data_IF_017160911041
#
_entry.id   IF_017160911041
#
_cell.length_a   1.000
_cell.length_b   1.000
_cell.length_c   1.000
_cell.angle_alpha   90.00
_cell.angle_beta   90.00
_cell.angle_gamma   90.00
#
_symmetry.space_group_name_H-M   'P 1'
#
loop_
_entity.id
_entity.type
_entity.pdbx_description
1 polymer ?
#
# COMPACT_ATOMS: atom_id res chain seq x y z
N UNK A 1 -4.68 -14.58 29.76
CA UNK A 1 -4.57 -13.49 30.64
C UNK A 1 -3.61 -12.59 29.24
N UNK A 2 -4.66 -11.82 28.81
CA UNK A 2 -4.66 -10.97 27.96
C UNK A 2 -3.42 -9.71 28.69
N UNK A 3 -2.29 -9.56 28.08
CA UNK A 3 -1.45 -7.99 28.21
C UNK A 3 -2.05 -6.96 28.29
N UNK A 4 -2.67 -6.09 29.29
CA UNK A 4 -3.21 -4.86 28.66
C UNK A 4 -2.55 -3.95 28.89
N UNK A 5 -1.93 -3.96 27.31
CA UNK A 5 -0.85 -2.46 27.78
C UNK A 5 -1.48 -1.94 28.15
N UNK A 6 -1.13 -0.68 29.31
CA UNK A 6 -1.75 0.76 29.81
C UNK A 6 -1.38 1.80 28.82
N UNK A 7 -2.38 2.11 27.80
CA UNK A 7 -2.51 3.51 27.29
C UNK A 7 -1.76 4.45 28.12
N UNK A 8 -1.21 5.70 27.94
CA UNK A 8 -0.36 6.66 28.24
C UNK A 8 -1.68 8.00 27.71
N UNK A 9 -1.71 9.22 28.46
CA UNK A 9 -2.40 10.36 27.57
C UNK A 9 -1.73 10.28 26.47
N UNK A 10 -0.53 10.43 26.08
CA UNK A 10 0.41 10.23 24.88
C UNK A 10 -0.41 8.98 23.78
N UNK A 11 -0.94 8.52 24.37
CA UNK A 11 -1.65 7.45 22.99
C UNK A 11 -3.45 7.68 22.89
N UNK A 12 -3.82 8.69 23.48
CA UNK A 12 -5.15 8.90 22.65
C UNK A 12 -5.37 9.46 21.47
N UNK A 13 -4.65 10.20 21.05
CA UNK A 13 -4.82 10.45 19.63
C UNK A 13 -4.85 9.25 18.39
N UNK A 14 -4.10 8.00 18.96
CA UNK A 14 -3.72 6.94 18.22
C UNK A 14 -4.94 5.69 18.58
N UNK A 15 -5.82 6.03 19.75
CA UNK A 15 -7.12 4.79 19.84
C UNK A 15 -7.93 4.81 18.73
N UNK A 16 -8.46 5.53 18.36
CA UNK A 16 -9.88 5.95 17.93
C UNK A 16 -9.29 5.30 16.30
N UNK A 17 -8.10 5.44 15.81
CA UNK A 17 -7.96 5.14 14.48
C UNK A 17 -7.60 3.46 14.51
N UNK A 18 -6.31 3.62 15.48
CA UNK A 18 -6.47 2.05 16.02
C UNK A 18 -7.94 0.86 15.94
N UNK A 19 -8.79 1.76 16.66
CA UNK A 19 -10.31 1.13 16.84
C UNK A 19 -10.43 0.68 15.40
N UNK A 20 -10.86 2.02 14.90
CA UNK A 20 -11.68 1.82 13.17
C UNK A 20 -10.29 0.57 12.27
N UNK A 21 -9.53 0.90 12.62
CA UNK A 21 -8.45 -0.52 11.05
C UNK A 21 -8.73 -1.73 11.89
N UNK A 22 -9.30 -1.77 13.42
CA UNK A 22 -9.19 -3.12 14.12
C UNK A 22 -10.67 -4.10 13.39
N UNK A 23 -12.01 -2.72 13.38
CA UNK A 23 -13.36 -2.90 12.65
C UNK A 23 -13.02 -3.55 11.36
N UNK A 24 -12.00 -2.59 10.92
CA UNK A 24 -11.70 -3.01 9.13
C UNK A 24 -11.15 -4.24 8.94
N UNK A 25 -10.82 -5.21 9.87
CA UNK A 25 -10.66 -6.65 9.73
C UNK A 25 -8.50 -6.50 10.02
N UNK A 26 -8.31 -5.49 10.63
CA UNK A 26 -6.64 -5.72 11.02
C UNK A 26 -6.69 -6.18 12.52
N UNK A 27 -5.40 -7.13 12.51
CA UNK A 27 -5.18 -8.17 13.82
C UNK A 27 -4.35 -6.95 14.27
N UNK A 28 -4.97 -6.43 15.98
CA UNK A 28 -3.95 -5.84 16.70
C UNK A 28 -2.79 -6.97 17.20
N UNK A 29 -1.39 -6.73 16.88
CA UNK A 29 -0.40 -6.85 17.95
C UNK A 29 -0.12 -5.87 18.70
N UNK A 30 0.29 -5.72 19.72
CA UNK A 30 0.77 -5.34 20.56
C UNK A 30 2.36 -4.96 20.58
N UNK A 31 3.27 -3.58 21.49
CA UNK A 31 4.36 -3.38 20.80
C UNK A 31 5.19 -4.30 20.77
N UNK A 32 4.85 -5.33 21.89
CA UNK A 32 5.80 -6.65 22.70
C UNK A 32 5.41 -7.76 21.59
N UNK A 33 4.06 -8.11 21.16
CA UNK A 33 4.39 -8.47 20.10
C UNK A 33 4.57 -8.67 19.09
N UNK A 34 4.40 -7.83 18.21
CA UNK A 34 5.50 -7.21 17.13
C UNK A 34 7.18 -6.96 16.89
N UNK A 35 7.34 -6.90 18.43
CA UNK A 35 8.68 -6.87 18.52
C UNK A 35 8.95 -8.39 18.64
N UNK A 36 8.73 -9.10 19.50
CA UNK A 36 8.60 -10.94 18.98
C UNK A 36 8.80 -11.43 17.31
N UNK A 37 7.58 -10.45 16.64
CA UNK A 37 7.71 -11.46 15.74
C UNK A 37 8.61 -10.67 14.67
N UNK A 38 9.71 -9.97 15.23
CA UNK A 38 10.31 -9.02 14.55
C UNK A 38 12.15 -9.81 15.19
N UNK A 39 11.79 -10.85 15.49
CA UNK A 39 13.01 -11.43 16.28
C UNK A 39 13.55 -10.43 17.59
N UNK A 40 12.54 -9.79 17.96
CA UNK A 40 13.16 -9.44 19.15
C UNK A 40 14.48 -8.13 19.13
N UNK A 41 14.29 -7.66 17.52
CA UNK A 41 15.44 -6.78 16.96
C UNK A 41 14.46 -5.59 16.41
N UNK A 42 14.89 -4.66 16.84
CA UNK A 42 14.11 -2.63 16.96
C UNK A 42 14.55 -2.74 15.32
N UNK A 43 16.24 -3.21 14.96
CA UNK A 43 17.01 -2.69 13.73
C UNK A 43 15.98 -3.32 12.54
N UNK A 44 15.34 -4.51 12.84
CA UNK A 44 14.46 -5.44 11.87
C UNK A 44 12.65 -4.76 11.76
N UNK A 45 12.63 -4.29 10.54
CA UNK A 45 10.84 -3.91 10.27
C UNK A 45 10.34 -4.92 9.94
N UNK A 46 10.37 -6.06 9.22
CA UNK A 46 9.73 -7.27 9.14
C UNK A 46 9.40 -7.95 10.38
N UNK A 47 7.63 -8.59 10.02
CA UNK A 47 6.98 -9.53 11.03
C UNK A 47 7.49 -10.71 10.63
N UNK A 48 9.06 -11.05 10.60
CA UNK A 48 9.85 -12.24 9.71
C UNK A 48 8.92 -13.61 10.19
N UNK A 49 8.36 -13.71 11.49
CA UNK A 49 8.05 -14.89 11.49
C UNK A 49 6.28 -14.96 11.09
N UNK A 50 5.63 -13.97 11.05
CA UNK A 50 4.26 -14.07 10.49
C UNK A 50 4.57 -13.81 8.63
N UNK A 51 5.87 -12.98 8.09
CA UNK A 51 6.15 -13.84 7.01
C UNK A 51 6.49 -15.22 6.76
N UNK A 52 6.80 -15.24 7.05
CA UNK A 52 7.69 -17.21 7.12
C UNK A 52 6.84 -17.63 6.90
N UNK A 53 5.37 -17.72 7.89
CA UNK A 53 4.16 -18.71 7.66
C UNK A 53 3.03 -18.26 6.66
N UNK A 54 3.05 -17.40 6.26
CA UNK A 54 2.23 -16.75 5.23
C UNK A 54 2.89 -17.23 3.63
N UNK A 55 4.50 -16.67 3.80
CA UNK A 55 4.76 -17.07 2.30
C UNK A 55 4.82 -18.99 2.07
N UNK A 56 4.78 -19.61 3.19
CA UNK A 56 4.72 -20.76 3.31
C UNK A 56 3.03 -20.84 3.14
N UNK A 57 2.03 -20.41 3.16
CA UNK A 57 0.60 -20.59 3.23
C UNK A 57 0.23 -20.03 1.93
N UNK A 58 0.78 -18.91 1.58
CA UNK A 58 -0.05 -18.53 -0.33
C UNK A 58 0.29 -19.19 -1.16
N UNK A 59 1.96 -19.38 -1.01
CA UNK A 59 2.16 -20.19 -2.38
C UNK A 59 2.04 -21.63 -2.42
N UNK A 60 1.48 -22.23 -3.64
CA UNK A 60 0.86 -23.34 -3.53
C UNK A 60 1.67 -23.85 -5.01
N UNK A 61 2.79 -24.27 -5.67
CA UNK A 61 2.77 -25.36 -7.01
C UNK A 61 2.05 -26.40 -7.75
N UNK A 62 1.19 -26.17 -8.38
CA UNK A 62 0.56 -27.36 -9.05
C UNK A 62 1.11 -27.77 -9.84
N UNK A 63 1.51 -28.79 -9.57
CA UNK A 63 2.92 -30.21 -10.63
C UNK A 63 2.14 -31.34 -10.64
N UNK A 64 2.11 -31.51 -12.24
CA UNK A 64 1.45 -33.18 -12.42
C UNK A 64 0.45 -33.39 -11.33
N UNK A 65 -0.50 -32.91 -11.42
CA UNK A 65 -1.96 -33.03 -10.67
C UNK A 65 -1.92 -33.33 -9.39
N UNK A 66 -0.31 -33.04 -8.20
CA UNK A 66 -0.23 -32.70 -6.74
C UNK A 66 -0.15 -31.14 -6.64
N UNK A 67 -0.42 -30.75 -5.15
CA UNK A 67 0.11 -29.62 -5.05
C UNK A 67 1.30 -29.55 -3.95
N UNK A 68 2.42 -28.71 -4.01
CA UNK A 68 3.61 -28.72 -3.55
C UNK A 68 3.95 -27.46 -2.88
N UNK A 69 4.64 -27.77 -1.78
CA UNK A 69 5.14 -25.99 -1.06
C UNK A 69 6.50 -25.94 -1.36
N UNK A 70 6.33 -24.42 -1.51
CA UNK A 70 8.55 -24.31 -1.45
C UNK A 70 8.81 -24.70 -0.31
N UNK A 71 10.49 -25.17 -0.63
CA UNK A 71 11.16 -25.79 0.67
C UNK A 71 11.49 -24.63 2.00
N UNK A 72 11.54 -24.93 2.72
CA UNK A 72 11.61 -24.21 4.11
C UNK A 72 12.80 -22.96 3.89
N UNK A 73 14.08 -23.56 2.75
CA UNK A 73 15.00 -23.01 2.60
C UNK A 73 14.94 -21.60 1.18
N UNK A 74 14.06 -22.15 0.12
CA UNK A 74 13.78 -21.12 -0.53
C UNK A 74 12.87 -20.32 0.14
N UNK A 75 11.89 -20.22 1.27
CA UNK A 75 11.16 -19.28 1.99
C UNK A 75 12.10 -18.82 2.38
N UNK A 76 12.92 -18.58 3.61
CA UNK A 76 14.34 -17.85 3.77
C UNK A 76 14.95 -17.20 3.02
N UNK A 77 15.46 -17.74 2.14
CA UNK A 77 16.24 -17.01 0.64
C UNK A 77 14.99 -16.26 0.20
N UNK A 78 13.74 -16.21 -0.29
CA UNK A 78 12.78 -15.24 -0.56
C UNK A 78 12.62 -14.01 1.15
N UNK A 79 12.86 -14.20 2.06
CA UNK A 79 12.72 -13.22 3.22
C UNK A 79 14.64 -12.48 3.38
N UNK A 80 15.08 -13.16 2.93
CA UNK A 80 16.26 -12.83 2.94
C UNK A 80 16.70 -11.69 1.14
N UNK A 81 15.81 -11.97 0.45
CA UNK A 81 16.43 -10.96 -0.47
C UNK A 81 15.51 -10.01 -0.65
N UNK A 82 14.45 -10.09 0.21
CA UNK A 82 13.31 -9.27 0.20
C UNK A 82 14.70 -8.21 1.55
N UNK A 83 14.92 -8.63 2.50
CA UNK A 83 15.77 -7.86 3.37
C UNK A 83 16.93 -7.19 2.65
N UNK A 84 17.99 -7.74 1.94
CA UNK A 84 19.06 -7.21 1.43
C UNK A 84 19.03 -6.83 0.06
N UNK A 85 17.78 -5.77 -0.55
CA UNK A 85 17.68 -4.61 -1.64
C UNK A 85 18.72 -3.60 -1.36
N UNK A 86 19.37 -3.44 -2.64
CA UNK A 86 20.69 -2.49 -2.18
C UNK A 86 19.87 -0.77 -2.48
N UNK A 87 20.39 -0.37 -1.13
CA UNK A 87 20.24 0.84 -1.49
C UNK A 87 20.22 2.14 -1.81
N UNK A 88 19.41 2.68 -3.31
CA UNK A 88 20.23 3.69 -3.84
C UNK A 88 19.27 4.64 -4.02
N UNK A 89 18.70 4.69 -2.69
CA UNK A 89 18.04 6.47 -1.99
C UNK A 89 16.71 6.02 -2.43
N UNK A 90 15.75 6.34 -1.27
CA UNK A 90 14.51 5.88 -0.22
C UNK A 90 13.89 5.15 -1.73
N UNK A 91 13.16 6.18 -2.64
CA UNK A 91 12.46 5.91 -3.62
C UNK A 91 12.30 5.18 -4.84
N UNK A 92 13.68 5.28 -5.41
CA UNK A 92 14.48 3.74 -5.96
C UNK A 92 14.15 2.79 -5.17
N UNK A 93 14.71 2.66 -4.05
CA UNK A 93 14.70 1.33 -3.04
C UNK A 93 13.49 0.46 -3.02
N UNK A 94 12.28 1.86 -2.42
CA UNK A 94 11.11 1.73 -2.81
C UNK A 94 10.33 1.31 -3.89
N UNK A 95 10.69 1.45 -5.17
CA UNK A 95 10.61 0.98 -6.44
C UNK A 95 10.92 -0.44 -6.31
N UNK A 96 12.05 -0.71 -6.32
CA UNK A 96 12.38 -2.08 -6.22
C UNK A 96 12.06 -3.02 -5.30
N UNK A 97 11.65 -2.66 -4.32
CA UNK A 97 10.91 -3.60 -3.23
C UNK A 97 9.43 -3.71 -3.67
N UNK A 98 8.90 -2.91 -4.40
CA UNK A 98 7.66 -2.50 -5.22
C UNK A 98 7.09 -3.99 -6.03
N UNK A 99 8.29 -3.50 -6.86
CA UNK A 99 8.30 -4.45 -8.08
C UNK A 99 8.32 -6.15 -7.71
N UNK A 100 9.44 -6.09 -6.33
CA UNK A 100 9.53 -7.64 -6.10
C UNK A 100 8.15 -7.95 -5.23
N UNK A 101 7.38 -6.99 -4.59
CA UNK A 101 6.29 -7.26 -4.16
C UNK A 101 5.10 -7.72 -4.93
N UNK A 102 5.11 -7.12 -6.23
CA UNK A 102 4.18 -7.99 -7.63
C UNK A 102 4.14 -8.99 -8.10
N UNK A 103 5.74 -8.29 -8.34
CA UNK A 103 6.34 -9.84 -9.55
C UNK A 103 6.57 -10.73 -8.83
N UNK A 104 6.92 -10.81 -7.33
CA UNK A 104 7.55 -12.10 -6.89
C UNK A 104 8.73 -12.48 -7.54
N UNK A 105 9.78 -13.09 -6.77
CA UNK A 105 10.74 -13.73 -7.09
C UNK A 105 10.99 -15.03 -7.49
N UNK A 106 11.60 -15.46 -8.78
CA UNK A 106 11.40 -16.68 -9.43
C UNK A 106 12.95 -17.92 -8.49
N UNK A 107 12.40 -18.74 -8.47
CA UNK A 107 13.40 -19.40 -6.77
C UNK A 107 13.22 -20.86 -8.00
N UNK A 108 14.64 -21.55 -7.96
CA UNK A 108 14.25 -23.19 -8.14
C UNK A 108 13.72 -23.80 -7.37
N UNK A 109 13.28 -24.79 -7.83
CA UNK A 109 12.43 -25.61 -6.37
C UNK A 109 12.73 -27.12 -7.41
N UNK A 110 13.30 -27.52 -6.19
CA UNK A 110 13.82 -29.27 -6.08
C UNK A 110 12.47 -29.98 -6.45
N UNK A 111 11.95 -30.37 -7.40
CA UNK A 111 10.50 -31.14 -7.66
C UNK A 111 10.93 -32.71 -8.30
N UNK A 112 10.95 -33.64 -7.42
CA UNK A 112 10.78 -34.95 -7.63
C UNK A 112 12.07 -35.35 -8.32
N UNK A 113 12.42 -35.47 -9.36
CA UNK A 113 13.87 -35.76 -10.13
C UNK A 113 14.37 -34.71 -11.36
N UNK A 114 13.37 -33.31 -11.32
CA UNK A 114 14.12 -32.20 -11.89
C UNK A 114 13.66 -30.80 -11.16
N UNK A 115 14.98 -29.87 -10.91
CA UNK A 115 14.76 -28.54 -10.57
C UNK A 115 14.30 -27.77 -11.58
N UNK A 116 13.04 -26.94 -11.60
CA UNK A 116 12.11 -26.06 -12.13
C UNK A 116 11.95 -24.79 -11.07
N UNK A 117 12.29 -23.74 -11.92
CA UNK A 117 11.94 -22.30 -11.60
C UNK A 117 10.42 -22.21 -11.19
N UNK A 118 10.21 -21.81 -10.16
CA UNK A 118 8.50 -21.38 -9.80
C UNK A 118 8.47 -19.52 -9.16
N UNK A 119 7.73 -18.83 -9.42
CA UNK A 119 7.36 -17.44 -9.10
C UNK A 119 7.05 -17.84 -7.24
N UNK A 120 7.77 -17.30 -6.66
CA UNK A 120 6.93 -17.18 -4.92
C UNK A 120 6.49 -15.58 -5.00
N UNK A 121 5.73 -15.83 -4.63
CA UNK A 121 4.38 -14.33 -4.63
C UNK A 121 4.83 -14.07 -2.79
N UNK A 122 5.09 -12.46 -3.11
CA UNK A 122 5.06 -12.25 -1.42
C UNK A 122 3.24 -11.76 -1.12
N UNK A 123 2.31 -11.16 -1.65
CA UNK A 123 1.08 -10.87 -1.66
C UNK A 123 0.54 -11.64 -2.58
N UNK A 124 -0.50 -12.61 -2.05
CA UNK A 124 -1.69 -12.63 -2.89
C UNK A 124 -2.62 -11.89 -3.19
N UNK A 125 -1.93 -10.83 -4.47
CA UNK A 125 -3.16 -10.12 -4.86
C UNK A 125 -4.59 -10.37 -5.35
N UNK A 126 -4.74 -11.89 -5.75
CA UNK A 126 -5.77 -12.02 -6.51
C UNK A 126 -6.98 -12.76 -5.69
N UNK A 127 -6.52 -12.88 -4.00
CA UNK A 127 -7.40 -13.20 -3.00
C UNK A 127 -6.91 -12.96 -2.08
N UNK A 128 -7.09 -11.70 -1.75
CA UNK A 128 -7.44 -10.68 -0.71
C UNK A 128 -7.14 -11.39 0.63
N UNK A 129 -7.64 -12.24 0.62
CA UNK A 129 -8.27 -13.01 2.17
C UNK A 129 -7.52 -14.00 2.78
N UNK A 130 -6.38 -14.20 1.08
CA UNK A 130 -5.08 -15.05 1.26
C UNK A 130 -4.09 -14.83 2.68
N UNK A 131 -4.22 -13.56 2.53
CA UNK A 131 -3.10 -12.67 3.00
C UNK A 131 -3.53 -12.22 4.77
N UNK A 132 -2.45 -11.73 5.71
CA UNK A 132 -2.62 -11.37 7.04
C UNK A 132 -2.30 -10.21 6.92
N UNK A 133 -3.34 -9.49 7.21
CA UNK A 133 -3.25 -8.33 7.88
C UNK A 133 -3.19 -7.56 9.48
N UNK A 134 -2.07 -6.85 10.06
CA UNK A 134 -2.15 -6.69 11.23
C UNK A 134 -1.61 -5.38 11.33
N UNK A 135 -1.63 -4.67 12.32
CA UNK A 135 -1.63 -3.26 13.11
C UNK A 135 -1.28 -2.91 14.52
N UNK A 136 0.12 -2.16 14.61
CA UNK A 136 1.02 -2.03 15.36
C UNK A 136 0.46 -0.46 16.04
N UNK A 137 0.90 -0.44 17.22
CA UNK A 137 1.28 1.13 17.46
C UNK A 137 2.37 1.15 17.93
N UNK A 138 2.78 2.50 18.23
CA UNK A 138 3.84 2.93 18.90
C UNK A 138 5.05 2.24 18.26
N UNK A 139 5.83 2.01 16.96
CA UNK A 139 6.41 0.82 16.02
C UNK A 139 7.91 1.71 16.15
N UNK A 140 8.90 1.24 17.53
CA UNK A 140 10.23 1.52 17.00
C UNK A 140 11.16 1.17 16.29
N UNK A 141 12.10 1.78 15.63
CA UNK A 141 12.96 1.80 14.60
C UNK A 141 14.41 2.62 14.92
N UNK A 142 15.18 1.18 14.88
CA UNK A 142 16.48 1.61 15.14
C UNK A 142 17.47 1.97 14.08
N UNK A 143 17.68 3.15 13.92
CA UNK A 143 19.22 3.45 12.88
C UNK A 143 19.99 1.66 12.76
N UNK A 144 20.83 1.40 11.86
CA UNK A 144 21.67 0.66 11.82
C UNK A 144 22.61 0.15 12.93
N UNK A 145 23.59 1.55 13.55
CA UNK A 145 23.92 1.47 14.91
C UNK A 145 22.84 1.12 16.05
N UNK A 146 22.02 0.70 16.03
CA UNK A 146 21.46 0.75 17.53
C UNK A 146 21.12 2.02 18.25
N UNK A 147 21.60 3.15 18.00
CA UNK A 147 22.34 4.27 18.73
C UNK A 147 20.98 5.21 18.75
N UNK A 148 20.07 5.16 17.53
CA UNK A 148 19.05 6.54 17.38
C UNK A 148 17.71 5.70 17.13
N UNK A 149 16.74 6.15 17.52
CA UNK A 149 15.19 5.22 17.51
C UNK A 149 14.23 6.32 17.39
N UNK A 150 13.44 6.48 16.21
CA UNK A 150 12.53 7.00 15.84
C UNK A 150 11.15 5.64 16.12
N UNK A 151 9.87 6.62 16.73
CA UNK A 151 8.55 5.58 16.94
C UNK A 151 7.62 6.27 15.98
N UNK A 152 6.97 5.32 15.38
CA UNK A 152 6.29 5.49 14.06
C UNK A 152 4.63 5.50 15.02
N UNK A 153 3.95 6.60 15.02
CA UNK A 153 2.44 5.86 15.65
C UNK A 153 1.67 4.89 15.32
N UNK A 154 1.21 4.51 14.56
CA UNK A 154 0.66 3.14 13.58
C UNK A 154 1.23 2.79 12.21
N UNK A 155 1.60 1.18 12.43
CA UNK A 155 2.30 0.58 11.39
C UNK A 155 0.98 -0.64 10.56
N UNK A 156 0.68 -0.39 9.52
CA UNK A 156 -0.22 -1.49 9.09
C UNK A 156 1.10 -3.00 8.24
N UNK A 157 0.75 -3.84 8.19
CA UNK A 157 1.37 -5.03 7.51
C UNK A 157 0.25 -5.58 7.28
N UNK A 158 0.87 -6.60 5.96
CA UNK A 158 0.48 -7.42 5.18
C UNK A 158 1.78 -8.46 4.84
N UNK A 159 1.10 -9.66 5.40
CA UNK A 159 1.90 -11.02 5.27
C UNK A 159 3.48 -10.11 6.63
N UNK A 160 3.24 -9.67 6.93
CA UNK A 160 4.65 -9.28 8.23
C UNK A 160 5.50 -7.86 7.47
N UNK A 161 4.69 -7.58 6.26
CA UNK A 161 5.42 -6.66 5.87
C UNK A 161 4.81 -5.40 6.19
N UNK A 162 5.63 -4.54 5.93
CA UNK A 162 4.77 -2.98 6.47
C UNK A 162 4.31 -2.42 4.80
N UNK A 163 3.23 -1.72 5.25
CA UNK A 163 2.63 -1.47 3.97
C UNK A 163 2.16 -0.29 4.23
N UNK A 164 1.29 0.51 5.40
CA UNK A 164 1.43 1.68 5.19
C UNK A 164 1.65 2.51 7.02
N UNK A 165 2.21 3.53 6.97
CA UNK A 165 2.18 4.12 7.98
C UNK A 165 1.54 5.68 8.01
N UNK A 166 0.97 5.67 9.69
CA UNK A 166 -0.28 6.54 9.68
C UNK A 166 -0.15 7.81 11.28
N UNK A 167 0.57 8.56 10.57
CA UNK A 167 1.00 9.21 11.93
C UNK A 167 -0.44 10.38 12.14
N UNK A 168 -0.37 10.20 14.06
CA UNK A 168 -1.54 10.87 14.33
C UNK A 168 -1.40 12.24 15.38
N UNK A 169 -1.84 13.45 14.80
CA UNK A 169 -1.80 14.61 15.35
C UNK A 169 -3.63 14.26 16.53
N UNK A 170 -3.44 14.95 17.68
CA UNK A 170 -4.39 15.61 18.69
C UNK A 170 -5.42 16.19 17.69
N UNK A 171 -7.07 16.27 17.64
CA UNK A 171 -7.71 17.32 17.31
C UNK A 171 -7.99 18.59 17.07
N UNK A 172 -7.05 18.55 18.21
CA UNK A 172 -7.12 20.49 18.69
C UNK A 172 -5.69 20.75 17.86
N UNK A 173 -5.05 19.89 17.17
CA UNK A 173 -3.63 20.52 16.58
C UNK A 173 -3.70 20.42 15.14
N UNK A 174 -3.73 21.24 13.82
CA UNK A 174 -3.27 21.13 12.38
C UNK A 174 -3.04 20.12 12.23
N UNK A 175 -3.37 19.15 10.80
CA UNK A 175 -3.00 18.31 10.37
C UNK A 175 -1.59 18.49 9.93
N UNK A 176 -1.05 19.27 9.22
CA UNK A 176 0.14 19.75 8.93
C UNK A 176 1.34 19.16 10.14
N UNK A 177 1.14 19.64 10.91
CA UNK A 177 2.10 18.91 12.26
C UNK A 177 2.18 17.27 11.95
N UNK A 178 1.51 16.45 11.47
CA UNK A 178 1.39 15.05 10.98
C UNK A 178 1.67 14.62 9.89
N UNK A 179 1.21 15.58 8.94
CA UNK A 179 2.29 15.64 7.95
C UNK A 179 3.35 15.70 7.96
N UNK A 180 3.98 16.86 8.31
CA UNK A 180 5.38 17.16 8.72
C UNK A 180 6.46 16.25 9.31
N UNK A 181 5.62 15.82 10.38
CA UNK A 181 6.18 14.41 11.19
C UNK A 181 6.11 13.21 10.65
N UNK A 182 5.71 12.99 9.58
CA UNK A 182 5.58 11.77 8.50
C UNK A 182 6.96 12.13 7.55
N UNK A 183 7.05 13.00 6.82
CA UNK A 183 7.95 13.58 5.64
C UNK A 183 9.05 13.77 6.70
N UNK A 184 9.27 13.84 7.89
CA UNK A 184 10.48 14.16 8.52
C UNK A 184 10.53 12.70 8.62
N UNK A 185 10.10 11.49 9.46
CA UNK A 185 10.42 10.44 9.25
C UNK A 185 11.24 9.68 8.25
N UNK A 186 10.70 10.23 7.26
CA UNK A 186 10.75 9.46 5.86
C UNK A 186 12.63 10.04 5.87
N UNK A 187 13.35 11.32 6.13
CA UNK A 187 14.67 11.35 5.65
C UNK A 187 15.33 11.01 6.59
N UNK A 188 16.76 10.81 5.36
CA UNK A 188 17.67 10.07 5.95
C UNK A 188 18.20 10.57 7.26
N UNK A 189 18.55 11.66 7.16
CA UNK A 189 19.00 12.55 8.45
C UNK A 189 18.39 13.54 9.18
N UNK A 190 17.07 12.51 9.65
CA UNK A 190 16.15 12.96 10.94
C UNK A 190 16.80 12.81 12.26
N UNK A 191 18.12 12.31 12.50
CA UNK A 191 19.19 12.15 13.35
C UNK A 191 19.87 13.12 13.84
N UNK A 192 19.64 14.31 14.76
CA UNK A 192 20.20 15.61 15.26
C UNK A 192 21.77 14.67 15.84
N UNK A 193 22.58 14.76 15.33
CA UNK A 193 23.86 14.44 15.87
C UNK A 193 24.27 15.26 16.89
N UNK A 194 24.84 14.93 18.00
CA UNK A 194 25.18 15.84 19.22
C UNK A 194 25.02 16.99 19.46
N UNK A 195 24.67 17.87 20.36
CA UNK A 195 24.39 19.25 20.81
C UNK A 195 25.46 20.06 20.22
N UNK A 196 25.53 20.87 19.56
CA UNK A 196 26.95 21.89 19.11
C UNK A 196 27.53 21.68 17.62
N UNK A 197 27.23 20.57 16.99
CA UNK A 197 27.63 20.70 15.15
C UNK A 197 27.07 21.51 14.42
N UNK A 198 27.82 22.09 13.23
CA UNK A 198 27.29 22.95 12.55
C UNK A 198 26.56 22.23 11.49
N UNK A 199 25.20 22.60 11.07
CA UNK A 199 24.10 21.57 10.17
C UNK A 199 24.82 21.52 9.01
N UNK A 200 25.49 22.58 8.35
CA UNK A 200 25.86 22.11 6.68
C UNK A 200 27.07 20.92 6.22
N UNK A 201 28.04 20.57 7.57
CA UNK A 201 28.73 19.63 8.07
C UNK A 201 28.29 18.52 7.64
N UNK A 202 27.18 17.77 7.87
CA UNK A 202 26.73 16.92 8.14
C UNK A 202 25.99 16.17 7.04
N UNK A 203 26.69 16.40 5.81
CA UNK A 203 26.24 15.53 4.24
C UNK A 203 27.37 14.87 4.09
N UNK A 204 27.66 13.23 5.10
CA UNK A 204 28.38 12.55 4.60
C UNK A 204 27.30 11.53 3.95
N UNK A 205 27.56 11.33 2.18
CA UNK A 205 26.51 10.66 1.58
C UNK A 205 26.68 9.39 2.05
N UNK A 206 27.18 8.24 2.44
CA UNK A 206 27.61 6.76 2.87
C UNK A 206 27.43 6.76 4.77
N UNK A 207 26.54 7.81 6.10
CA UNK A 207 26.77 7.19 7.06
C UNK A 207 25.48 7.37 7.86
N UNK A 208 24.46 7.71 7.43
CA UNK A 208 23.31 7.65 8.38
C UNK A 208 22.00 6.84 7.49
N UNK A 209 22.15 5.61 7.31
CA UNK A 209 21.44 4.80 6.77
C UNK A 209 20.36 4.14 7.97
N UNK A 210 19.43 4.32 7.78
CA UNK A 210 18.29 4.16 9.31
C UNK A 210 18.53 2.61 8.42
N UNK A 211 18.48 1.70 10.01
CA UNK A 211 18.48 0.53 9.69
C UNK A 211 16.83 0.07 9.11
N UNK A 212 17.64 -1.04 7.87
CA UNK A 212 16.30 -0.95 7.03
C UNK A 212 14.93 -0.07 6.82
N UNK A 213 15.67 0.80 6.62
CA UNK A 213 14.46 1.85 6.00
C UNK A 213 12.87 1.39 6.04
N UNK A 214 12.40 1.52 6.56
CA UNK A 214 10.85 0.95 6.92
C UNK A 214 10.09 1.22 5.68
N UNK A 215 10.65 2.88 5.54
CA UNK A 215 10.03 3.79 3.94
C UNK A 215 10.05 2.69 3.11
N UNK A 216 11.09 2.06 2.89
CA UNK A 216 11.38 1.02 2.04
C UNK A 216 10.37 0.13 1.34
N UNK A 217 9.77 -0.33 2.23
CA UNK A 217 8.65 -0.98 2.00
C UNK A 217 7.51 -0.75 2.52
N UNK A 218 7.27 0.66 2.64
CA UNK A 218 5.93 1.31 2.93
C UNK A 218 5.29 1.59 1.76
N UNK A 219 3.75 0.94 1.11
CA UNK A 219 3.59 1.13 0.29
C UNK A 219 2.45 3.45 0.01
N UNK A 220 2.02 2.60 1.07
CA UNK A 220 1.35 4.80 1.29
C UNK A 220 1.46 4.86 2.96
N UNK A 221 1.67 6.57 2.71
CA UNK A 221 1.35 7.27 4.32
C UNK A 221 0.37 8.13 4.07
N UNK A 222 -0.01 8.27 6.01
CA UNK A 222 -1.40 8.94 6.35
C UNK A 222 -0.82 9.69 7.33
N UNK A 223 -1.62 10.69 7.31
CA UNK A 223 -1.62 11.35 8.30
C UNK A 223 -2.96 11.87 8.71
N UNK A 224 -3.59 11.83 9.85
CA UNK A 224 -4.69 12.29 10.71
C UNK A 224 -4.82 13.41 12.13
N UNK A 225 -5.71 14.09 12.19
CA UNK A 225 -6.02 15.27 13.07
C UNK A 225 -7.27 14.22 14.05
N UNK A 226 -7.61 13.02 13.54
CA UNK A 226 -8.98 12.64 14.15
C UNK A 226 -9.93 13.25 13.49
N UNK A 227 -10.01 14.53 13.21
CA UNK A 227 -11.30 15.24 12.29
C UNK A 227 -10.79 14.45 10.67
N UNK A 228 -9.87 14.95 10.33
CA UNK A 228 -9.51 14.87 8.66
C UNK A 228 -8.75 14.22 8.75
N UNK A 229 -8.13 13.19 7.66
CA UNK A 229 -6.92 12.87 7.10
C UNK A 229 -6.89 13.11 5.87
N UNK A 230 -5.37 12.85 5.64
CA UNK A 230 -4.55 13.11 4.60
C UNK A 230 -3.87 11.82 4.26
N UNK A 231 -3.45 11.82 2.92
CA UNK A 231 -2.69 10.59 2.28
C UNK A 231 -1.53 11.31 1.71
N UNK A 232 -0.83 10.15 1.16
CA UNK A 232 0.58 10.44 0.10
C UNK A 232 1.47 8.98 0.18
N UNK A 233 2.09 9.53 -1.07
CA UNK A 233 3.24 7.98 -1.30
C UNK A 233 4.87 8.34 -0.64
N UNK A 234 5.41 7.46 -0.46
CA UNK A 234 6.57 7.86 -0.10
C UNK A 234 7.68 9.11 -1.17
N UNK A 235 7.94 9.96 -0.82
CA UNK A 235 8.86 10.87 -1.01
C UNK A 235 7.98 12.12 -2.00
N UNK A 236 6.75 12.07 -1.02
CA UNK A 236 5.79 12.80 -1.61
C UNK A 236 5.61 14.41 -0.27
N UNK A 237 5.75 15.82 -1.76
CA UNK A 237 5.97 16.94 -0.49
C UNK A 237 4.33 17.12 -0.17
N UNK A 238 4.76 17.68 0.88
CA UNK A 238 3.18 18.40 1.46
C UNK A 238 2.42 18.83 0.72
N UNK A 239 2.31 19.58 -0.16
CA UNK A 239 1.37 20.52 -0.95
C UNK A 239 0.38 19.36 -1.79
N UNK A 240 1.30 18.40 -1.80
CA UNK A 240 0.61 17.58 -2.65
C UNK A 240 0.12 16.33 -2.11
N UNK A 241 0.15 15.99 -0.61
CA UNK A 241 -0.74 15.18 0.27
C UNK A 241 -2.50 16.05 -0.11
N UNK A 242 -3.01 14.32 0.01
CA UNK A 242 -4.53 14.34 -1.01
C UNK A 242 -5.61 13.66 0.42
N UNK A 243 -7.13 14.32 0.70
CA UNK A 243 -8.29 14.03 1.10
C UNK A 243 -8.85 12.96 0.28
N UNK A 244 -8.88 11.49 0.59
CA UNK A 244 -9.85 10.99 0.15
C UNK A 244 -11.16 10.58 0.27
N UNK A 245 -12.16 10.82 -0.71
CA UNK A 245 -13.72 10.72 -0.85
C UNK A 245 -13.90 9.76 -1.23
N UNK A 246 -15.16 9.31 -0.69
CA UNK A 246 -15.89 8.00 -1.11
C UNK A 246 -17.00 8.80 -2.36
N UNK A 247 -17.19 8.33 -3.18
CA UNK A 247 -18.47 8.75 -4.00
C UNK A 247 -19.38 7.30 -4.32
N UNK A 248 -20.70 7.99 -3.82
CA UNK A 248 -21.51 7.36 -4.24
C UNK A 248 -21.60 5.62 -4.62
N UNK A 249 -21.25 4.84 -3.61
CA UNK A 249 -21.50 3.71 -3.69
C UNK A 249 -22.27 3.07 -2.82
N UNK A 250 -23.35 2.90 -2.32
CA UNK A 250 -24.11 2.54 -1.16
C UNK A 250 -23.72 0.89 -1.42
N UNK A 251 -23.20 0.49 -2.33
CA UNK A 251 -23.25 -0.77 -2.30
C UNK A 251 -22.28 -2.09 -1.43
N UNK A 252 -21.44 -1.12 -0.69
CA UNK A 252 -20.78 -1.79 -0.05
C UNK A 252 -20.28 -1.40 1.33
N UNK A 253 -20.95 -0.61 1.54
CA UNK A 253 -21.07 0.10 3.15
C UNK A 253 -22.34 -1.16 3.27
N UNK A 254 -23.02 -1.35 2.83
CA UNK A 254 -24.13 -1.93 2.89
C UNK A 254 -24.16 -3.59 3.47
N UNK A 255 -22.46 -3.82 2.75
CA UNK A 255 -22.08 -5.34 2.81
C UNK A 255 -21.49 -5.29 4.18
N UNK A 256 -21.67 -4.27 5.17
CA UNK A 256 -20.68 -4.45 6.82
C UNK A 256 -21.96 -4.04 7.35
N UNK A 257 -22.77 -4.82 8.37
CA UNK A 257 -23.89 -4.20 9.19
C UNK A 257 -23.22 -2.97 9.72
N UNK A 258 -24.23 -1.80 9.68
CA UNK A 258 -24.07 -0.89 10.57
C UNK A 258 -24.65 -2.00 11.99
N UNK A 259 -23.58 -1.73 12.80
CA UNK A 259 -24.12 -2.26 14.12
C UNK A 259 -24.19 -3.87 14.19
N UNK A 260 -23.12 -4.58 14.66
CA UNK A 260 -22.98 -6.08 15.09
C UNK A 260 -22.36 -5.58 16.46
N UNK A 261 -22.73 -5.18 17.62
CA UNK A 261 -22.41 -5.15 18.78
C UNK A 261 -21.13 -6.01 18.90
N UNK A 262 -19.68 -6.16 18.53
CA UNK A 262 -18.74 -6.81 18.30
C UNK A 262 -18.18 -5.60 19.71
N UNK A 263 -18.26 -5.73 20.96
CA UNK A 263 -17.39 -5.32 22.10
C UNK A 263 -15.95 -5.74 21.31
N UNK A 264 -14.98 -5.24 20.50
CA UNK A 264 -13.55 -5.31 20.31
C UNK A 264 -12.55 -6.22 21.74
N UNK A 265 -12.37 -6.65 22.37
CA UNK A 265 -11.74 -6.94 23.13
C UNK A 265 -10.56 -6.20 23.34
N UNK A 266 -10.17 -5.69 22.39
CA UNK A 266 -8.87 -4.60 22.75
C UNK A 266 -10.22 -3.27 22.94
N UNK A 267 -11.29 -3.03 22.58
CA UNK A 267 -12.08 -1.74 23.73
C UNK A 267 -12.13 -2.13 24.93
N UNK A 268 -12.27 -3.07 25.37
CA UNK A 268 -12.77 -3.72 26.50
C UNK A 268 -11.84 -4.18 27.50
N UNK A 269 -10.48 -3.79 27.28
CA UNK A 269 -9.26 -3.58 27.45
C UNK A 269 -8.76 -2.42 27.94
N UNK A 270 -9.38 -1.19 26.79
CA UNK A 270 -9.17 0.25 26.69
C UNK A 270 -10.20 0.70 27.72
N UNK A 271 -10.82 0.22 28.04
CA UNK A 271 -12.14 0.87 28.52
C UNK A 271 -12.05 0.66 30.51
N UNK A 272 -11.23 -0.27 30.57
CA UNK A 272 -10.96 -0.51 32.19
C UNK A 272 -10.01 0.07 33.04
N UNK A 273 -9.54 1.18 32.41
CA UNK A 273 -8.51 2.44 32.60
C UNK A 273 -9.41 3.23 34.14
N UNK A 274 -8.76 3.47 35.50
CA UNK A 274 -9.55 3.83 36.42
C UNK A 274 -9.41 5.20 36.11
N UNK A 275 -8.63 6.24 35.13
CA UNK A 275 -9.15 7.65 34.53
C UNK A 275 -9.45 7.64 33.47
N UNK A 276 -10.30 7.09 32.80
CA UNK A 276 -11.25 7.29 31.24
C UNK A 276 -12.01 8.70 31.23
N UNK A 277 -11.79 9.29 30.68
CA UNK A 277 -12.67 10.36 30.52
C UNK A 277 -14.31 9.93 30.26
N UNK A 278 -15.35 11.05 30.64
CA UNK A 278 -16.41 10.02 30.08
C UNK A 278 -16.93 9.28 29.31
N UNK A 279 -17.73 7.86 29.51
CA UNK A 279 -18.57 6.94 28.97
C UNK A 279 -18.88 8.07 27.33
N UNK A 280 -18.42 7.69 26.40
CA UNK A 280 -19.07 7.84 25.08
C UNK A 280 -20.29 7.46 25.07
N UNK A 281 -21.38 8.46 24.96
CA UNK A 281 -22.61 8.35 25.20
C UNK A 281 -23.03 7.72 23.94
N UNK A 282 -23.39 6.31 24.19
CA UNK A 282 -23.75 5.21 23.86
C UNK A 282 -25.19 5.37 22.21
N UNK A 283 -24.82 6.46 22.02
CA UNK A 283 -26.29 7.10 20.93
C UNK A 283 -25.69 7.94 20.41
N UNK A 284 -24.53 8.32 19.79
CA UNK A 284 -23.81 9.22 18.84
C UNK A 284 -23.80 8.23 17.90
N UNK A 285 -24.17 8.21 16.07
CA UNK A 285 -24.00 7.15 15.02
C UNK A 285 -22.56 7.84 15.24
N UNK A 286 -21.51 7.13 14.73
CA UNK A 286 -20.04 7.29 14.63
C UNK A 286 -20.18 8.68 13.31
N UNK A 287 -20.23 9.80 14.08
CA UNK A 287 -19.72 11.16 13.08
C UNK A 287 -19.08 10.56 11.85
N UNK A 288 -19.82 10.69 10.72
CA UNK A 288 -18.98 10.52 9.64
C UNK A 288 -17.87 11.13 9.31
N UNK A 289 -16.78 11.19 9.81
CA UNK A 289 -15.40 12.08 10.18
C UNK A 289 -15.03 11.87 8.67
N UNK A 290 -14.28 13.09 8.35
CA UNK A 290 -12.92 12.77 7.35
C UNK A 290 -12.08 12.31 7.26
N UNK A 291 -11.61 11.65 8.41
CA UNK A 291 -10.64 10.54 8.94
C UNK A 291 -11.38 9.50 9.04
N UNK A 292 -12.45 9.01 8.84
CA UNK A 292 -12.94 7.78 9.69
C UNK A 292 -13.59 6.94 7.95
N UNK A 293 -14.24 8.16 7.00
CA UNK A 293 -14.00 7.80 5.38
C UNK A 293 -12.90 7.70 4.83
N UNK A 294 -11.77 8.71 4.99
CA UNK A 294 -10.75 8.21 4.35
C UNK A 294 -9.57 6.21 4.62
N UNK A 295 -9.68 6.37 6.13
CA UNK A 295 -9.94 5.33 6.67
C UNK A 295 -9.85 4.13 5.92
N UNK A 296 -11.48 3.86 5.59
CA UNK A 296 -11.84 2.62 5.46
C UNK A 296 -11.50 2.70 3.84
N UNK A 297 -11.25 4.00 3.27
CA UNK A 297 -11.14 4.14 1.88
C UNK A 297 -9.99 3.71 1.29
N UNK A 298 -9.20 3.89 2.12
CA UNK A 298 -7.33 3.38 1.86
C UNK A 298 -7.34 2.18 2.57
N UNK A 299 -7.52 1.40 3.86
CA UNK A 299 -7.11 0.84 4.51
C UNK A 299 -7.94 -0.20 4.61
N UNK A 300 -9.27 -0.67 3.41
CA UNK A 300 -9.83 -1.46 4.14
C UNK A 300 -8.99 -2.54 3.04
N UNK A 301 -8.72 -3.77 3.71
CA UNK A 301 -7.81 -5.19 3.06
C UNK A 301 -7.94 -4.58 1.59
N UNK A 302 -9.32 -5.75 1.05
CA UNK A 302 -9.07 -5.62 -0.38
C UNK A 302 -9.21 -4.59 -1.17
N UNK A 303 -9.19 -3.56 -0.57
CA UNK A 303 -9.07 -2.10 -1.35
C UNK A 303 -7.75 -1.17 -1.37
N UNK A 304 -7.14 -1.49 0.02
CA UNK A 304 -5.49 -1.19 0.00
C UNK A 304 -4.94 -2.18 -0.84
N UNK A 305 -4.76 -3.68 -1.07
CA UNK A 305 -4.18 -4.28 -1.98
C UNK A 305 -4.20 -3.97 -3.37
N UNK A 306 -5.98 -3.62 -3.73
CA UNK A 306 -6.08 -3.29 -5.18
C UNK A 306 -5.61 -1.42 -5.88
N UNK A 307 -5.53 -1.19 -4.84
CA UNK A 307 -5.41 0.47 -4.77
C UNK A 307 -3.52 0.61 -4.44
N UNK A 308 -2.56 -0.28 -3.95
CA UNK A 308 -1.32 -0.47 -4.69
C UNK A 308 -1.02 -1.14 -5.69
N UNK A 309 -1.79 -2.35 -6.41
CA UNK A 309 -1.35 -3.10 -6.82
C UNK A 309 -1.85 -2.26 -8.32
N UNK A 310 -2.75 -1.88 -8.95
CA UNK A 310 -3.93 -1.68 -9.60
C UNK A 310 -3.46 0.49 -9.86
N UNK A 311 -3.35 0.80 -8.56
CA UNK A 311 -3.66 2.11 -8.58
C UNK A 311 -2.58 2.72 -8.27
N UNK A 312 -1.22 2.33 -7.95
CA UNK A 312 -0.04 2.99 -7.69
C UNK A 312 1.18 3.09 -9.13
N UNK A 313 1.85 4.03 -9.39
CA UNK A 313 2.70 3.79 -10.41
C UNK A 313 4.07 4.58 -10.06
N UNK A 314 5.24 4.36 -10.63
CA UNK A 314 6.12 5.57 -10.81
C UNK A 314 6.40 5.57 -11.95
N UNK A 315 6.44 7.37 -12.10
CA UNK A 315 6.33 8.03 -13.03
C UNK A 315 7.46 9.13 -12.17
N UNK A 316 8.98 8.43 -13.94
CA UNK A 316 10.44 8.81 -13.59
C UNK A 316 10.68 8.99 -12.17
N UNK A 317 10.44 8.02 -11.66
CA UNK A 317 11.19 7.81 -10.17
C UNK A 317 10.41 8.58 -9.28
N UNK A 318 9.05 9.19 -9.41
CA UNK A 318 8.09 9.20 -8.37
C UNK A 318 7.05 8.84 -7.82
N UNK A 319 6.73 8.28 -7.30
CA UNK A 319 5.60 7.18 -6.91
C UNK A 319 4.94 8.14 -6.78
N UNK A 320 3.43 7.71 -7.00
CA UNK A 320 1.87 8.22 -7.43
C UNK A 320 1.48 7.51 -7.53
N UNK A 321 0.28 7.61 -6.20
CA UNK A 321 -1.12 7.07 -6.13
C UNK A 321 -2.36 7.73 -6.53
N UNK A 322 -3.16 7.28 -7.06
CA UNK A 322 -4.82 7.49 -7.63
C UNK A 322 -5.58 8.73 -6.79
N UNK A 323 -5.67 9.43 -7.18
CA UNK A 323 -6.75 10.39 -6.59
C UNK A 323 -8.05 9.49 -6.32
N UNK A 324 -9.42 9.85 -5.54
CA UNK A 324 -10.53 9.23 -5.45
C UNK A 324 -11.32 9.53 -6.97
N UNK A 325 -11.52 10.50 -7.44
CA UNK A 325 -11.87 10.54 -8.87
C UNK A 325 -11.24 9.66 -9.75
N UNK A 326 -9.89 9.20 -9.76
CA UNK A 326 -9.19 8.50 -11.04
C UNK A 326 -9.55 7.03 -10.26
N UNK A 327 -9.61 6.38 -9.46
CA UNK A 327 -10.16 5.26 -8.81
C UNK A 327 -11.25 5.05 -9.37
N UNK A 328 -12.12 5.77 -8.30
CA UNK A 328 -13.65 5.81 -9.44
C UNK A 328 -14.77 5.90 -10.49
N UNK A 329 -13.21 6.40 -11.55
CA UNK A 329 -13.54 6.62 -13.01
C UNK A 329 -13.53 5.40 -13.58
N UNK A 330 -12.00 4.62 -13.40
CA UNK A 330 -11.80 3.37 -13.50
C UNK A 330 -12.46 2.20 -13.49
N UNK A 331 -12.90 2.24 -12.13
CA UNK A 331 -14.27 1.27 -10.86
C UNK A 331 -15.26 1.08 -12.02
N UNK A 332 -15.69 2.68 -12.85
CA UNK A 332 -16.77 2.68 -12.88
C UNK A 332 -16.87 2.84 -14.58
N UNK A 333 -15.43 2.11 -15.31
CA UNK A 333 -15.16 2.29 -16.99
C UNK A 333 -15.28 0.72 -16.45
N UNK A 334 -14.90 -0.09 -15.62
CA UNK A 334 -14.39 -1.56 -15.80
C UNK A 334 -16.03 -2.51 -15.49
N UNK A 335 -16.90 -1.92 -14.78
CA UNK A 335 -17.88 -2.08 -14.17
C UNK A 335 -18.91 -1.78 -15.27
N UNK A 336 -18.78 -0.91 -16.48
CA UNK A 336 -20.04 -0.44 -17.80
C UNK A 336 -19.22 -1.74 -18.87
N UNK A 337 -18.32 -1.70 -19.02
CA UNK A 337 -17.79 -2.50 -19.80
C UNK A 337 -17.42 -4.13 -19.74
N UNK A 338 -17.65 -4.33 -18.07
CA UNK A 338 -18.17 -6.08 -18.27
C UNK A 338 -19.24 -6.46 -18.60
N UNK A 339 -20.40 -5.59 -18.86
CA UNK A 339 -22.10 -5.47 -19.48
C UNK A 339 -21.67 -5.61 -21.16
N UNK A 340 -22.08 -6.80 -21.62
CA UNK A 340 -22.39 -7.18 -23.06
C UNK A 340 -23.45 -6.91 -23.64
N UNK A 341 -24.05 -6.37 -24.61
CA UNK A 341 -25.29 -5.98 -25.21
C UNK A 341 -25.97 -7.57 -25.86
N UNK A 342 -27.15 -7.34 -26.76
CA UNK A 342 -27.82 -8.82 -27.08
C UNK A 342 -26.66 -9.40 -28.15
N UNK A 343 -25.82 -8.58 -28.86
CA UNK A 343 -25.14 -8.64 -29.99
C UNK A 343 -23.23 -9.11 -29.32
N UNK A 344 -23.08 -9.57 -28.20
CA UNK A 344 -21.92 -9.66 -27.73
C UNK A 344 -20.82 -8.55 -27.59
N UNK A 345 -21.53 -7.20 -27.73
CA UNK A 345 -20.32 -6.14 -27.96
C UNK A 345 -20.38 -5.13 -26.19
N UNK A 346 -19.32 -4.79 -25.89
CA UNK A 346 -19.37 -3.97 -25.25
C UNK A 346 -19.35 -2.20 -25.51
N UNK A 347 -20.22 -1.84 -24.36
CA UNK A 347 -20.97 -0.09 -24.74
C UNK A 347 -19.91 0.18 -24.12
N UNK A 348 -19.54 1.40 -25.14
CA UNK A 348 -18.57 3.03 -24.84
C UNK A 348 -18.66 3.48 -24.34
N UNK A 349 -18.16 4.78 -23.60
CA UNK A 349 -18.61 5.77 -22.83
C UNK A 349 -17.64 7.22 -22.80
N UNK A 350 -17.74 8.16 -22.04
CA UNK A 350 -17.20 9.59 -22.26
C UNK A 350 -16.81 9.78 -20.26
N UNK A 351 -15.62 9.71 -20.15
CA UNK A 351 -14.77 10.22 -18.85
C UNK A 351 -14.30 12.00 -19.46
N UNK A 352 -15.19 12.36 -18.48
CA UNK A 352 -15.06 14.25 -18.49
C UNK A 352 -14.28 14.66 -16.89
N UNK A 353 -12.57 14.70 -17.43
CA UNK A 353 -11.94 15.36 -16.56
C UNK A 353 -11.30 16.57 -16.69
N UNK A 354 -10.95 17.74 -15.44
CA UNK A 354 -10.34 18.93 -15.68
C UNK A 354 -8.86 19.16 -16.36
N UNK A 355 -8.85 19.90 -16.94
CA UNK A 355 -6.93 20.03 -17.21
C UNK A 355 -6.10 20.17 -15.46
N UNK A 356 -4.73 18.99 -15.68
CA UNK A 356 -4.01 19.04 -15.04
C UNK A 356 -4.80 18.23 -14.29
N UNK A 357 -5.93 17.38 -13.56
CA UNK A 357 -6.43 16.34 -13.12
C UNK A 357 -5.78 14.77 -13.19
N UNK A 358 -4.73 14.55 -13.87
CA UNK A 358 -4.05 13.41 -14.24
C UNK A 358 -4.93 12.21 -14.99
N UNK A 359 -5.27 12.46 -16.27
CA UNK A 359 -5.73 11.81 -17.19
C UNK A 359 -5.03 11.23 -17.79
N UNK A 360 -3.49 11.23 -17.96
CA UNK A 360 -2.66 10.25 -18.56
C UNK A 360 -2.72 9.15 -17.52
N UNK A 361 -2.28 9.66 -16.47
CA UNK A 361 -2.48 8.67 -15.03
C UNK A 361 -3.71 7.67 -14.88
N UNK A 362 -4.76 8.28 -15.28
CA UNK A 362 -6.10 7.35 -15.50
C UNK A 362 -6.14 6.54 -16.06
N UNK A 363 -5.27 6.81 -17.82
CA UNK A 363 -5.59 5.66 -18.58
C UNK A 363 -4.21 4.59 -18.32
N UNK A 364 -3.04 4.98 -17.91
CA UNK A 364 -2.31 4.42 -17.20
C UNK A 364 -2.83 2.81 -15.98
N UNK A 365 -3.28 3.57 -15.22
CA UNK A 365 -4.15 2.63 -14.43
C UNK A 365 -5.57 1.80 -14.71
N UNK A 366 -6.25 2.49 -15.94
CA UNK A 366 -7.41 1.78 -17.01
C UNK A 366 -6.58 0.83 -17.29
N UNK A 367 -5.76 0.83 -18.24
CA UNK A 367 -4.86 -0.21 -18.78
C UNK A 367 -4.34 -1.36 -18.34
N UNK A 368 -4.01 -1.11 -17.14
CA UNK A 368 -3.46 -2.08 -16.27
C UNK A 368 -4.41 -2.45 -15.25
N UNK A 369 -5.77 -2.06 -14.98
CA UNK A 369 -6.68 -2.67 -14.45
C UNK A 369 -7.47 -3.62 -15.62
N UNK A 370 -7.86 -3.25 -16.49
CA UNK A 370 -7.96 -4.06 -18.14
C UNK A 370 -6.85 -5.31 -17.81
N UNK A 371 -5.86 -5.57 -18.15
CA UNK A 371 -5.08 -6.43 -18.09
C UNK A 371 -5.39 -7.69 -17.45
N UNK A 372 -5.73 -7.00 -16.09
CA UNK A 372 -5.97 -7.86 -14.89
C UNK A 372 -7.53 -8.11 -14.58
N UNK A 373 -8.38 -7.91 -15.60
CA UNK A 373 -9.66 -8.12 -15.87
C UNK A 373 -10.20 -9.39 -16.26
N UNK A 374 -10.81 -10.55 -15.29
CA UNK A 374 -11.04 -11.92 -15.07
C UNK A 374 -12.33 -12.04 -16.79
N UNK A 375 -12.57 -11.24 -16.74
CA UNK A 375 -13.90 -11.03 -18.22
C UNK A 375 -13.30 -10.86 -19.45
N UNK A 376 -12.04 -10.43 -19.53
CA UNK A 376 -11.65 -9.79 -20.77
C UNK A 376 -10.74 -10.13 -20.85
N UNK A 377 -10.40 -11.39 -21.73
CA UNK A 377 -8.72 -12.62 -22.21
C UNK A 377 -8.08 -11.69 -22.97
N UNK A 378 -6.90 -11.64 -22.73
CA UNK A 378 -6.10 -10.64 -23.79
C UNK A 378 -6.29 -9.47 -24.25
N UNK A 379 -6.74 -8.41 -23.06
CA UNK A 379 -7.56 -6.79 -23.82
C UNK A 379 -6.24 -6.33 -24.63
N UNK A 380 -6.99 -5.96 -25.71
CA UNK A 380 -5.66 -5.09 -26.74
C UNK A 380 -6.31 -3.78 -26.46
N UNK A 381 -5.64 -2.67 -26.14
CA UNK A 381 -5.63 -1.22 -25.80
C UNK A 381 -4.87 -0.59 -27.40
N UNK A 382 -5.70 0.56 -27.73
CA UNK A 382 -5.51 0.96 -28.96
C UNK A 382 -5.57 2.84 -28.07
N UNK A 383 -4.84 3.41 -28.20
CA UNK A 383 -4.76 5.00 -28.20
C UNK A 383 -4.62 5.97 -28.77
N UNK A 384 -6.05 6.74 -28.86
CA UNK A 384 -5.89 7.41 -30.33
C UNK A 384 -6.31 8.72 -29.92
N UNK A 385 -4.99 9.83 -30.56
CA UNK A 385 -5.29 11.08 -30.31
C UNK A 385 -5.17 11.95 -31.12
N UNK A 386 -6.08 13.27 -31.07
CA UNK A 386 -6.05 14.09 -32.36
C UNK A 386 -4.83 14.78 -32.65
N UNK A 387 -3.69 15.00 -31.67
CA UNK A 387 -2.22 16.13 -31.80
C UNK A 387 -1.17 15.02 -31.55
N UNK A 388 0.03 15.60 -32.56
CA UNK A 388 1.20 14.57 -32.24
C UNK A 388 2.13 15.29 -31.15
N UNK A 389 1.86 15.94 -30.26
CA UNK A 389 2.56 16.87 -28.86
C UNK A 389 1.80 15.96 -27.93
N UNK A 390 0.16 15.85 -27.96
CA UNK A 390 -0.21 15.20 -26.68
C UNK A 390 0.39 13.39 -27.10
N UNK A 391 0.04 12.78 -28.32
CA UNK A 391 0.19 11.61 -28.63
C UNK A 391 2.08 11.65 -27.95
N UNK A 392 2.78 11.95 -28.11
CA UNK A 392 4.57 11.63 -27.37
C UNK A 392 4.24 12.44 -25.78
N UNK A 393 3.44 12.85 -25.29
CA UNK A 393 3.02 13.13 -24.13
C UNK A 393 2.54 11.82 -23.36
N UNK A 394 1.69 11.02 -24.42
CA UNK A 394 0.76 10.01 -23.35
C UNK A 394 1.95 8.40 -23.44
N UNK A 395 2.61 9.02 -24.66
CA UNK A 395 3.56 7.84 -24.86
C UNK A 395 4.79 7.54 -23.89
N UNK A 396 5.10 8.75 -23.75
CA UNK A 396 6.00 9.49 -22.37
C UNK A 396 5.83 8.90 -21.02
N UNK A 397 4.26 9.04 -20.26
CA UNK A 397 3.72 8.71 -19.73
C UNK A 397 3.97 7.59 -19.23
N UNK A 398 2.93 6.72 -20.09
CA UNK A 398 2.67 5.21 -20.11
C UNK A 398 4.38 4.67 -19.95
N UNK A 399 5.69 5.01 -20.70
CA UNK A 399 7.03 4.78 -20.87
C UNK A 399 7.34 4.70 -19.06
N UNK A 400 6.75 5.73 -18.89
CA UNK A 400 7.47 5.99 -17.68
C UNK A 400 7.03 4.92 -16.56
N UNK A 401 5.69 4.64 -16.32
CA UNK A 401 5.11 4.03 -15.87
C UNK A 401 5.27 2.46 -16.31
N UNK A 402 6.75 1.69 -16.93
CA UNK A 402 6.79 1.01 -17.37
C UNK A 402 5.61 -0.04 -18.51
N UNK A 403 4.71 0.95 -19.70
CA UNK A 403 3.83 0.78 -20.03
C UNK A 403 4.15 1.26 -21.31
N UNK A 404 5.34 1.09 -22.22
CA UNK A 404 5.45 1.62 -23.04
C UNK A 404 4.54 1.65 -24.42
N UNK A 405 3.90 2.10 -25.02
CA UNK A 405 3.12 1.54 -26.16
C UNK A 405 3.68 2.01 -27.48
N UNK A 406 3.24 0.72 -28.26
CA UNK A 406 4.03 0.40 -29.89
C UNK A 406 3.07 2.32 -30.43
N UNK A 407 3.89 3.24 -30.94
CA UNK A 407 3.52 3.81 -31.47
C UNK A 407 3.29 3.77 -33.52
N UNK A 408 2.30 3.72 -33.92
CA UNK A 408 1.59 3.30 -35.07
C UNK A 408 1.77 4.95 -36.06
N UNK A 409 3.06 4.82 -36.97
CA UNK A 409 3.22 5.70 -38.06
C UNK A 409 2.35 6.23 -39.30
N UNK A 410 1.32 4.70 -39.74
CA UNK A 410 0.26 5.38 -40.92
C UNK A 410 -0.82 4.10 -40.62
N UNK A 411 -1.71 3.93 -40.92
CA UNK A 411 -2.96 3.36 -41.03
C UNK A 411 -2.99 1.57 -41.17
N UNK A 412 -1.90 1.54 -41.84
CA UNK A 412 -1.78 -0.12 -42.50
C UNK A 412 -0.70 -0.51 -41.42
N UNK A 413 -0.02 0.59 -40.90
CA UNK A 413 1.11 0.48 -39.54
C UNK A 413 0.24 -0.01 -38.56
N UNK A 414 -1.19 0.29 -38.16
CA UNK A 414 -1.92 -0.02 -36.98
C UNK A 414 -2.37 -1.10 -37.16
N UNK A 415 -2.95 -1.41 -38.68
CA UNK A 415 -3.48 -2.90 -38.53
C UNK A 415 -2.90 -3.96 -38.74
N UNK A 416 -1.15 -3.67 -38.90
CA UNK A 416 -0.26 -4.82 -39.04
C UNK A 416 -0.13 -4.80 -37.36
N UNK A 417 0.13 -3.94 -36.43
CA UNK A 417 0.48 -4.27 -35.06
C UNK A 417 -0.71 -4.65 -34.28
N UNK A 418 -2.11 -4.49 -34.88
CA UNK A 418 -3.11 -4.88 -34.49
C UNK A 418 -3.56 -6.73 -34.99
N UNK A 419 -3.10 -6.69 -35.71
CA UNK A 419 -3.43 -8.17 -36.46
C UNK A 419 -2.28 -9.40 -35.78
N UNK A 420 -0.39 -8.80 -35.87
CA UNK A 420 0.27 -9.40 -35.36
C UNK A 420 -0.11 -9.61 -33.78
N UNK A 421 0.01 -10.56 -33.20
CA UNK A 421 -0.09 -11.05 -31.92
C UNK A 421 1.17 -10.21 -30.99
N UNK A 422 1.88 -9.15 -31.77
CA UNK A 422 2.89 -8.71 -30.75
C UNK A 422 2.72 -7.24 -29.80
N UNK A 423 1.48 -7.11 -29.63
CA UNK A 423 1.03 -6.61 -28.21
C UNK A 423 1.56 -7.68 -27.13
N UNK A 424 2.73 -6.79 -26.69
CA UNK A 424 3.37 -7.51 -25.02
C UNK A 424 2.70 -7.10 -24.13
#
# INVERSE_FOLDING_TARGET
MVDTARFNKKDLPRLPVLARLVDLGFNYLTPTQALAARRGKIGNVLLEDILKERLGYINRIPYKGSEHRFTEENIRLAIEKLKSVKHQGLVRTNETVHERLTLGLSLEQPLEEYARSFTLRYIDWQNWERNAFHVTVRFPIADRRGTETIELDIVLFVNGIPFVVIECAPSCVPIDQAIAQSIRNQRESHFPGPPGSNPESRYSPDQNILGQNIFSYVQLVLATNQDTAQFGTIGTPARFWSTWKERDWKTHLEKYPADQDHESPALLSIASSPKSPRKPNRREKPSDTGYATTLHGLCSPERLLELIYKFSVFDNGIKKMARYQQYFAVKRILSHIRVLDANGRRRGGIVWHTQGSGKSLTMVMLARSLAEEPGILNPRIVLITDRKDLDEQIKDTFAACDMAPQRAKTGRDLLELVSEQKAG
#
